data_IF_457684309608
#
_entry.id   IF_457684309608
#
_cell.length_a   1.000
_cell.length_b   1.000
_cell.length_c   1.000
_cell.angle_alpha   90.00
_cell.angle_beta   90.00
_cell.angle_gamma   90.00
#
_symmetry.space_group_name_H-M   'P 1'
#
loop_
_entity.id
_entity.type
_entity.pdbx_description
1 polymer ?
#
# COMPACT_ATOMS: atom_id res chain seq x y z
N UNK A 1 13.51 -11.73 -14.29
CA UNK A 1 14.63 -9.79 -14.82
C UNK A 1 14.37 -8.72 -14.31
N UNK A 2 12.70 -8.30 -14.79
CA UNK A 2 12.47 -6.72 -15.16
C UNK A 2 12.21 -6.43 -13.56
N UNK A 3 11.24 -7.51 -12.88
CA UNK A 3 11.18 -7.55 -11.03
C UNK A 3 12.36 -6.92 -10.75
N UNK A 4 13.50 -8.38 -10.44
CA UNK A 4 14.75 -7.89 -10.05
C UNK A 4 15.47 -6.64 -9.95
N UNK A 5 15.26 -5.84 -11.31
CA UNK A 5 15.46 -4.60 -11.65
C UNK A 5 15.10 -3.75 -11.12
N UNK A 6 13.51 -3.59 -10.89
CA UNK A 6 12.76 -2.53 -10.55
C UNK A 6 13.06 -2.25 -8.89
N UNK A 7 13.12 -3.50 -8.57
CA UNK A 7 13.15 -3.91 -6.41
C UNK A 7 14.29 -3.00 -6.43
N UNK A 8 15.34 -3.82 -6.78
CA UNK A 8 17.04 -3.74 -6.79
C UNK A 8 16.81 -1.85 -7.06
N UNK A 9 16.79 -1.30 -7.86
CA UNK A 9 16.45 0.29 -8.22
C UNK A 9 15.23 0.82 -7.07
N UNK A 10 14.34 0.22 -6.55
CA UNK A 10 13.28 1.36 -5.85
C UNK A 10 14.21 1.09 -4.32
N UNK A 11 14.68 -0.19 -3.98
CA UNK A 11 15.43 -0.37 -2.30
C UNK A 11 16.37 0.92 -2.56
N UNK A 12 17.09 1.16 -3.28
CA UNK A 12 18.09 2.43 -3.60
C UNK A 12 17.69 3.59 -3.20
N UNK A 13 16.44 3.94 -3.41
CA UNK A 13 16.04 4.85 -3.45
C UNK A 13 15.42 5.37 -1.82
N UNK A 14 14.79 3.87 -1.75
CA UNK A 14 13.74 3.82 -0.17
C UNK A 14 13.50 2.67 0.43
N UNK A 15 14.02 2.34 1.29
CA UNK A 15 13.25 1.23 1.93
C UNK A 15 12.45 0.41 1.90
N UNK A 16 11.51 1.26 2.30
CA UNK A 16 9.54 0.81 2.32
C UNK A 16 9.35 0.44 0.78
N UNK A 17 10.03 0.38 -0.55
CA UNK A 17 10.37 -0.10 -1.61
C UNK A 17 10.20 -1.89 -1.09
N UNK A 18 10.35 -1.95 -0.03
CA UNK A 18 11.27 -3.61 0.81
C UNK A 18 9.58 -4.33 0.62
N UNK A 19 8.68 -3.48 0.73
CA UNK A 19 7.60 -4.16 1.20
C UNK A 19 6.61 -4.97 -0.01
N UNK A 20 7.04 -4.24 -1.26
CA UNK A 20 6.33 -4.84 -2.74
C UNK A 20 7.78 -6.11 -2.90
N UNK A 21 9.18 -6.52 -2.63
CA UNK A 21 9.74 -7.29 -2.56
C UNK A 21 10.10 -8.53 -1.71
N UNK A 22 8.92 -8.26 -0.13
CA UNK A 22 8.05 -9.18 0.47
C UNK A 22 6.96 -9.86 -0.16
N UNK A 23 5.77 -8.64 -0.53
CA UNK A 23 5.11 -9.00 -1.41
C UNK A 23 5.20 -10.15 -2.48
N UNK A 24 5.90 -9.70 -3.05
CA UNK A 24 6.44 -11.04 -4.15
C UNK A 24 6.99 -12.47 -4.05
N UNK A 25 7.76 -11.84 -3.05
CA UNK A 25 8.28 -13.19 -2.56
C UNK A 25 6.96 -14.03 -1.81
N UNK A 26 6.33 -13.36 -0.95
CA UNK A 26 5.44 -14.13 -0.44
C UNK A 26 4.36 -15.20 -1.48
N UNK A 27 4.15 -14.10 -2.51
CA UNK A 27 3.30 -14.97 -3.49
C UNK A 27 3.87 -16.08 -4.29
N UNK A 28 5.37 -16.07 -4.24
CA UNK A 28 5.97 -16.69 -4.99
C UNK A 28 6.33 -17.65 -4.40
N UNK A 29 6.29 -17.77 -3.17
CA UNK A 29 6.01 -18.94 -2.52
C UNK A 29 4.74 -19.52 -2.05
N UNK A 30 4.10 -18.82 -2.00
CA UNK A 30 2.72 -19.67 -2.55
C UNK A 30 2.41 -20.61 -3.35
N UNK A 31 2.83 -19.83 -4.64
CA UNK A 31 2.93 -20.81 -5.53
C UNK A 31 4.01 -21.94 -5.91
N UNK A 32 4.88 -22.07 -5.26
CA UNK A 32 5.63 -23.14 -4.70
C UNK A 32 5.04 -23.80 -4.44
N UNK A 33 4.34 -23.72 -3.24
CA UNK A 33 3.55 -24.47 -2.24
C UNK A 33 2.75 -25.24 -2.40
N UNK A 34 2.08 -24.66 -3.34
CA UNK A 34 0.78 -25.18 -4.55
C UNK A 34 1.11 -26.38 -5.31
N UNK A 35 2.08 -25.87 -6.00
CA UNK A 35 3.54 -27.00 -6.77
C UNK A 35 4.03 -27.94 -6.44
N UNK A 36 4.05 -27.54 -5.14
CA UNK A 36 4.81 -29.07 -4.29
C UNK A 36 4.14 -29.95 -3.86
N UNK A 37 2.74 -29.68 -3.12
CA UNK A 37 1.52 -29.91 -2.44
C UNK A 37 0.39 -30.56 -3.69
N UNK A 38 0.04 -29.99 -4.72
CA UNK A 38 -0.70 -30.46 -5.71
C UNK A 38 -0.22 -30.57 -6.98
N UNK A 39 1.00 -31.12 -7.29
CA UNK A 39 1.67 -32.09 -8.30
C UNK A 39 0.70 -32.24 -9.38
N UNK A 40 0.42 -33.70 -8.98
CA UNK A 40 -0.70 -34.08 -9.57
C UNK A 40 -1.51 -33.64 -10.30
N UNK A 41 -2.28 -33.11 -9.73
CA UNK A 41 -3.57 -32.42 -10.31
C UNK A 41 -3.11 -31.06 -11.19
N UNK A 42 -1.75 -30.11 -11.18
CA UNK A 42 -1.50 -29.52 -11.76
C UNK A 42 -1.38 -29.85 -13.08
N UNK A 43 -0.52 -31.43 -13.62
CA UNK A 43 -0.50 -31.96 -14.78
C UNK A 43 -1.62 -32.62 -15.53
N UNK A 44 -2.96 -31.82 -15.02
CA UNK A 44 -4.13 -32.06 -15.74
C UNK A 44 -4.46 -30.98 -16.10
N UNK A 45 -4.04 -29.83 -15.70
CA UNK A 45 -4.83 -28.53 -15.99
C UNK A 45 -3.63 -27.62 -16.54
N UNK A 46 -4.38 -26.24 -17.39
CA UNK A 46 -2.89 -25.66 -17.97
C UNK A 46 -3.02 -24.83 -17.58
N UNK A 47 -3.25 -25.01 -16.31
CA UNK A 47 -2.29 -23.73 -14.87
C UNK A 47 -1.57 -24.46 -14.72
N UNK A 48 -1.58 -25.76 -14.77
CA UNK A 48 -0.24 -26.19 -14.11
C UNK A 48 0.54 -26.45 -14.92
N UNK A 49 0.73 -26.49 -16.06
CA UNK A 49 2.34 -26.15 -17.24
C UNK A 49 2.65 -25.15 -16.99
N UNK A 50 1.61 -23.98 -17.09
CA UNK A 50 2.43 -22.30 -16.65
C UNK A 50 2.81 -22.57 -15.17
N UNK A 51 2.58 -22.77 -14.09
CA UNK A 51 3.65 -22.82 -12.83
C UNK A 51 3.98 -23.72 -12.70
N UNK A 52 4.26 -25.38 -13.43
CA UNK A 52 5.41 -25.87 -13.49
C UNK A 52 6.81 -25.69 -14.38
N UNK A 53 6.59 -25.38 -15.64
CA UNK A 53 7.47 -24.65 -16.85
C UNK A 53 8.38 -23.04 -15.81
N UNK A 54 7.65 -22.56 -15.23
CA UNK A 54 8.37 -21.06 -14.89
C UNK A 54 8.62 -20.84 -13.52
N UNK A 55 7.70 -21.76 -12.69
CA UNK A 55 8.49 -21.48 -11.40
C UNK A 55 8.85 -22.73 -10.63
N UNK A 56 10.43 -22.35 -10.55
CA UNK A 56 11.58 -22.91 -9.73
C UNK A 56 12.42 -22.03 -8.24
N UNK A 57 12.95 -22.88 -7.99
CA UNK A 57 13.61 -22.39 -6.98
C UNK A 57 14.71 -21.91 -6.86
N UNK A 58 15.58 -22.31 -8.05
CA UNK A 58 16.68 -21.99 -8.78
C UNK A 58 16.34 -20.00 -9.49
N UNK A 59 14.95 -19.71 -10.16
CA UNK A 59 14.40 -18.35 -10.67
C UNK A 59 13.79 -17.76 -9.34
N UNK A 60 13.61 -18.49 -8.00
CA UNK A 60 13.09 -17.51 -6.92
C UNK A 60 14.98 -16.69 -6.55
N UNK A 61 15.63 -17.68 -6.17
CA UNK A 61 17.05 -16.81 -6.03
C UNK A 61 17.82 -16.24 -6.51
N UNK A 62 17.53 -16.13 -8.25
CA UNK A 62 18.37 -15.52 -8.71
C UNK A 62 17.55 -14.39 -8.93
N UNK A 63 16.01 -14.23 -9.28
CA UNK A 63 15.42 -12.81 -9.64
C UNK A 63 14.90 -12.42 -8.30
N UNK A 64 14.78 -13.06 -7.40
CA UNK A 64 14.54 -12.07 -5.87
C UNK A 64 15.49 -11.98 -4.62
N UNK A 65 16.53 -12.69 -4.67
CA UNK A 65 18.06 -12.82 -4.21
C UNK A 65 19.23 -11.87 -4.74
N UNK A 66 19.66 -12.33 -5.18
CA UNK A 66 21.13 -12.25 -6.24
C UNK A 66 21.10 -11.03 -7.09
N UNK A 67 20.07 -11.20 -7.87
CA UNK A 67 20.08 -9.76 -8.48
C UNK A 67 19.57 -8.34 -8.28
N UNK A 68 18.39 -8.33 -7.59
CA UNK A 68 18.09 -7.04 -6.28
C UNK A 68 19.63 -6.56 -5.77
N UNK A 69 20.26 -7.51 -5.24
CA UNK A 69 21.40 -7.31 -4.60
C UNK A 69 22.36 -6.73 -5.26
N UNK A 70 22.69 -7.28 -6.44
CA UNK A 70 23.68 -6.45 -7.47
C UNK A 70 23.42 -5.00 -7.48
N UNK A 71 22.03 -4.98 -7.97
CA UNK A 71 21.23 -3.76 -8.46
C UNK A 71 21.88 -2.96 -7.48
N UNK A 72 21.03 -3.03 -6.33
CA UNK A 72 21.24 -2.22 -5.29
C UNK A 72 23.07 -1.74 -5.19
N UNK A 73 23.82 -2.71 -5.27
CA UNK A 73 24.75 -2.09 -5.08
C UNK A 73 25.58 -1.58 -6.22
N UNK A 74 25.65 -1.55 -7.43
CA UNK A 74 25.97 -0.90 -8.74
C UNK A 74 25.43 0.62 -8.67
N UNK A 75 24.44 0.67 -7.58
CA UNK A 75 23.22 2.20 -7.93
C UNK A 75 24.38 2.52 -6.86
N UNK A 76 25.12 2.05 -5.39
CA UNK A 76 25.55 3.23 -5.06
C UNK A 76 27.13 3.04 -5.57
N UNK A 77 27.78 2.34 -6.41
CA UNK A 77 28.93 2.74 -7.26
C UNK A 77 29.70 4.05 -6.80
N UNK A 78 28.70 5.40 -7.83
CA UNK A 78 29.13 6.46 -7.38
C UNK A 78 29.28 7.11 -6.39
N UNK A 79 27.95 6.90 -5.38
CA UNK A 79 28.20 7.76 -4.16
C UNK A 79 29.41 6.85 -3.56
N UNK A 80 30.13 5.38 -3.39
CA UNK A 80 31.52 4.87 -2.93
C UNK A 80 32.71 5.54 -3.54
N UNK A 81 32.43 5.92 -4.38
CA UNK A 81 33.31 6.41 -5.20
C UNK A 81 33.68 8.07 -4.86
N UNK A 82 32.45 8.84 -4.88
CA UNK A 82 32.74 10.67 -4.67
C UNK A 82 32.64 10.49 -3.31
N UNK A 83 32.13 9.64 -2.54
CA UNK A 83 32.22 10.11 -1.04
C UNK A 83 33.02 8.53 -0.50
N UNK A 84 34.16 8.99 -0.12
CA UNK A 84 35.26 7.85 0.66
C UNK A 84 35.40 7.60 2.09
N UNK A 85 34.83 8.33 2.75
CA UNK A 85 35.05 8.61 3.97
C UNK A 85 34.71 7.38 4.52
N UNK A 86 33.71 6.76 3.97
CA UNK A 86 32.99 5.72 4.63
C UNK A 86 32.36 4.30 3.44
N UNK A 87 33.20 3.23 3.96
CA UNK A 87 32.57 2.42 2.86
C UNK A 87 31.39 1.82 2.40
N UNK A 88 30.96 1.15 1.48
CA UNK A 88 29.67 0.62 1.30
C UNK A 88 28.70 0.21 2.56
N UNK A 89 29.19 -0.56 3.13
CA UNK A 89 28.69 -1.32 4.36
C UNK A 89 28.44 -0.48 5.94
N UNK A 90 29.46 0.51 6.09
CA UNK A 90 29.56 1.59 7.38
C UNK A 90 28.24 2.79 6.58
N UNK A 91 28.12 3.35 5.55
CA UNK A 91 26.72 3.59 4.97
C UNK A 91 25.67 3.50 5.14
N UNK A 92 25.40 1.90 5.09
CA UNK A 92 24.09 1.33 5.39
C UNK A 92 24.19 0.94 6.68
N UNK A 93 25.17 1.03 7.50
CA UNK A 93 25.10 1.02 8.58
C UNK A 93 24.46 2.18 9.64
N UNK A 94 24.69 2.84 9.34
CA UNK A 94 24.86 4.93 9.50
C UNK A 94 22.86 4.95 9.12
N UNK A 95 22.73 3.86 7.80
CA UNK A 95 21.57 4.50 7.25
C UNK A 95 20.53 3.35 8.80
N UNK A 96 21.21 2.18 8.71
CA UNK A 96 20.33 1.55 9.83
C UNK A 96 20.04 2.21 11.15
N UNK A 97 21.25 2.88 11.32
CA UNK A 97 21.73 3.40 12.76
C UNK A 97 20.56 4.92 13.43
N UNK A 98 20.79 5.24 12.02
CA UNK A 98 19.89 7.15 12.20
C UNK A 98 18.84 6.61 12.55
N UNK A 99 18.37 5.41 11.77
CA UNK A 99 16.68 5.11 11.80
C UNK A 99 16.29 4.34 13.11
N UNK A 100 17.17 3.54 14.01
CA UNK A 100 16.83 3.02 15.06
C UNK A 100 16.92 4.01 16.35
N UNK A 101 17.66 4.89 16.27
CA UNK A 101 18.42 5.43 17.51
C UNK A 101 18.20 7.22 17.52
N UNK A 102 18.07 7.93 16.04
CA UNK A 102 17.94 8.99 15.98
C UNK A 102 16.71 9.62 15.81
N UNK A 103 15.88 8.77 15.32
CA UNK A 103 14.32 9.64 15.00
C UNK A 103 13.05 8.79 16.28
N UNK A 104 12.98 9.64 17.35
CA UNK A 104 12.00 9.75 18.26
C UNK A 104 10.63 9.06 17.94
N UNK A 105 9.62 8.71 18.87
CA UNK A 105 7.95 8.62 18.65
C UNK A 105 7.30 9.74 18.32
N UNK A 106 7.50 10.55 19.06
CA UNK A 106 7.29 11.74 19.09
C UNK A 106 7.76 12.70 18.56
N UNK A 107 8.51 13.06 17.44
CA UNK A 107 8.92 14.05 16.97
C UNK A 107 8.51 15.12 16.15
N UNK A 108 7.39 14.57 15.97
CA UNK A 108 6.41 15.49 14.94
C UNK A 108 4.77 15.57 15.42
N UNK A 109 4.04 16.30 15.82
CA UNK A 109 2.70 16.88 16.31
C UNK A 109 1.86 15.85 15.20
N UNK A 110 1.98 15.84 14.11
CA UNK A 110 1.57 14.77 13.52
C UNK A 110 1.83 13.44 12.75
N UNK A 111 2.85 12.58 13.75
CA UNK A 111 3.53 11.47 14.13
C UNK A 111 1.82 10.84 14.34
N UNK A 112 1.37 9.51 13.45
CA UNK A 112 0.62 8.57 13.22
C UNK A 112 0.89 7.19 13.08
N UNK A 113 0.36 6.10 14.02
CA UNK A 113 0.26 4.85 14.36
C UNK A 113 -0.16 4.14 12.88
N UNK A 114 0.10 3.65 13.00
CA UNK A 114 -0.05 2.43 11.77
C UNK A 114 -1.67 2.15 11.66
N UNK A 115 -2.42 1.76 12.98
CA UNK A 115 -3.23 1.54 13.08
C UNK A 115 -4.67 2.33 12.30
N UNK A 116 -3.98 3.77 12.18
CA UNK A 116 -4.68 4.59 12.57
C UNK A 116 -4.83 5.32 10.83
N UNK A 117 -4.17 4.93 10.04
CA UNK A 117 -3.76 5.02 8.53
C UNK A 117 -5.24 4.45 7.70
N UNK A 118 -5.86 3.04 7.67
CA UNK A 118 -6.91 2.53 6.57
C UNK A 118 -7.85 3.74 6.89
N UNK A 119 -8.32 4.08 8.44
CA UNK A 119 -9.58 4.66 8.42
C UNK A 119 -9.32 6.59 8.37
N UNK A 120 -7.74 6.58 8.26
CA UNK A 120 -7.19 8.23 8.07
C UNK A 120 -7.47 8.86 9.64
N UNK A 121 -7.60 8.34 10.24
CA UNK A 121 -8.31 8.90 12.06
C UNK A 121 -7.00 10.08 12.10
N UNK A 122 -5.81 10.19 11.08
CA UNK A 122 -4.64 11.00 11.55
C UNK A 122 -3.93 11.52 10.61
N UNK A 123 -4.59 12.41 9.59
CA UNK A 123 -3.92 12.98 8.58
C UNK A 123 -2.77 13.54 9.04
N UNK A 124 -2.07 14.47 7.84
CA UNK A 124 -1.16 15.05 7.57
C UNK A 124 -1.24 16.63 7.18
N UNK A 125 -0.82 17.67 7.42
CA UNK A 125 -0.79 18.90 6.63
C UNK A 125 0.63 18.88 6.77
N UNK A 126 0.79 19.49 5.26
CA UNK A 126 1.93 19.76 4.70
C UNK A 126 2.17 21.81 4.64
N UNK A 127 1.30 21.94 4.71
CA UNK A 127 0.77 23.37 4.79
C UNK A 127 -0.37 23.93 5.53
N UNK A 128 -0.05 25.10 6.09
CA UNK A 128 -1.20 25.89 6.87
C UNK A 128 -0.88 26.93 6.83
N UNK A 129 -1.76 27.93 6.27
CA UNK A 129 -1.61 29.12 6.49
C UNK A 129 -3.02 30.55 7.21
N UNK A 130 -3.65 30.77 8.21
CA UNK A 130 -4.27 31.44 8.08
C UNK A 130 -3.76 33.02 8.38
N UNK A 131 -4.86 33.85 7.35
CA UNK A 131 -4.78 35.27 7.70
C UNK A 131 -6.14 35.72 7.15
N UNK A 132 -6.23 37.03 7.39
CA UNK A 132 -7.47 38.22 7.10
C UNK A 132 -7.75 38.94 6.14
N UNK A 133 -8.40 38.78 5.71
CA UNK A 133 -8.61 39.71 4.63
C UNK A 133 -9.01 41.61 5.04
N UNK A 134 -8.08 42.65 4.92
CA UNK A 134 -7.91 43.35 5.61
C UNK A 134 -9.24 44.70 5.14
N UNK A 135 -9.73 44.37 4.31
CA UNK A 135 -10.99 45.38 3.71
C UNK A 135 -12.12 44.47 4.21
N UNK A 136 -12.40 43.30 4.38
CA UNK A 136 -13.49 42.65 4.96
C UNK A 136 -13.72 41.51 6.42
N UNK A 137 -12.60 42.28 7.05
CA UNK A 137 -12.35 41.07 8.43
C UNK A 137 -12.60 39.62 7.93
N UNK A 138 -12.59 39.30 6.69
CA UNK A 138 -12.80 37.50 7.14
C UNK A 138 -11.31 36.96 6.81
N UNK A 139 -11.29 36.24 7.74
CA UNK A 139 -10.62 34.87 7.93
C UNK A 139 -10.98 33.80 7.34
N UNK A 140 -9.61 33.87 6.45
CA UNK A 140 -9.49 32.53 5.39
C UNK A 140 -8.13 31.91 5.75
N UNK A 141 -8.15 30.39 5.07
CA UNK A 141 -7.41 29.17 5.74
C UNK A 141 -7.22 28.60 4.54
N UNK A 142 -5.43 28.47 3.92
CA UNK A 142 -4.86 28.05 2.92
C UNK A 142 -4.31 26.87 3.42
N UNK A 143 -4.44 25.88 3.06
CA UNK A 143 -4.46 24.60 3.86
C UNK A 143 -3.65 23.40 2.99
N UNK A 144 -2.89 22.89 2.67
CA UNK A 144 -2.49 21.48 2.03
C UNK A 144 -2.12 20.35 2.87
N UNK A 145 -3.23 19.60 2.57
CA UNK A 145 -3.68 18.14 3.14
C UNK A 145 -3.29 16.97 3.02
N UNK A 146 -2.05 16.22 3.51
CA UNK A 146 -2.75 14.69 2.36
C UNK A 146 -3.49 14.00 3.19
N UNK A 147 -4.55 13.87 2.75
CA UNK A 147 -5.81 13.61 2.76
C UNK A 147 -6.44 12.71 2.02
N UNK A 148 -6.52 11.48 2.17
CA UNK A 148 -7.31 10.37 0.65
C UNK A 148 -8.54 10.76 1.53
N UNK A 149 -8.93 10.26 0.16
CA UNK A 149 -10.81 10.26 0.07
C UNK A 149 -11.44 9.13 1.04
N UNK A 150 -12.26 9.91 2.36
CA UNK A 150 -12.79 9.27 3.22
C UNK A 150 -13.84 8.11 2.79
N UNK A 151 -14.43 8.11 1.61
CA UNK A 151 -15.46 7.20 1.52
C UNK A 151 -14.86 5.87 0.36
N UNK A 152 -13.32 6.29 -0.10
CA UNK A 152 -13.17 5.31 -1.11
C UNK A 152 -11.80 4.71 0.47
N UNK A 153 -11.25 5.17 0.88
CA UNK A 153 -10.63 4.82 2.15
C UNK A 153 -11.22 3.65 3.28
N UNK A 154 -12.68 4.18 3.37
CA UNK A 154 -13.18 3.33 3.95
C UNK A 154 -13.78 2.31 3.44
N UNK A 155 -14.53 2.25 2.38
CA UNK A 155 -15.00 0.99 1.49
C UNK A 155 -13.86 0.54 0.80
N UNK A 156 -12.57 0.47 1.06
CA UNK A 156 -11.25 -0.16 0.49
C UNK A 156 -10.86 -1.18 1.68
N UNK A 157 -10.85 -0.45 2.76
CA UNK A 157 -10.57 -1.06 4.22
C UNK A 157 -11.35 -1.95 4.34
N UNK A 158 -12.78 -1.64 4.18
CA UNK A 158 -13.92 -3.06 4.36
C UNK A 158 -13.78 -4.10 3.37
N UNK A 159 -13.45 -3.34 2.31
CA UNK A 159 -13.25 -4.61 1.18
C UNK A 159 -12.32 -5.25 1.54
N UNK A 160 -11.29 -5.20 2.09
CA UNK A 160 -9.80 -5.83 2.00
C UNK A 160 -10.04 -6.96 3.34
N UNK A 161 -11.26 -6.34 4.68
CA UNK A 161 -11.47 -7.64 5.60
C UNK A 161 -12.58 -8.42 5.16
N UNK A 162 -13.86 -8.28 4.48
CA UNK A 162 -14.47 -9.15 3.49
C UNK A 162 -13.60 -10.08 2.73
N UNK A 163 -12.62 -9.74 1.67
CA UNK A 163 -11.46 -10.15 1.00
C UNK A 163 -10.65 -11.35 1.90
N UNK A 164 -10.27 -10.97 3.02
CA UNK A 164 -9.78 -11.57 3.86
C UNK A 164 -9.89 -12.61 5.06
N UNK A 165 -11.46 -12.52 4.90
CA UNK A 165 -12.22 -13.39 5.48
C UNK A 165 -12.66 -14.40 4.33
N UNK A 166 -12.86 -14.16 3.17
CA UNK A 166 -13.19 -15.29 1.95
C UNK A 166 -12.25 -15.55 1.73
N UNK A 167 -10.56 -15.03 1.84
CA UNK A 167 -9.51 -15.99 1.54
C UNK A 167 -9.37 -17.01 2.43
N UNK A 168 -9.32 -16.60 3.87
CA UNK A 168 -9.73 -17.49 4.52
C UNK A 168 -10.24 -19.23 4.66
N UNK A 169 -11.46 -18.67 3.96
CA UNK A 169 -12.98 -19.77 3.67
C UNK A 169 -12.18 -20.29 1.94
N UNK A 170 -11.04 -19.80 1.74
CA UNK A 170 -11.17 -20.22 -0.08
C UNK A 170 -9.53 -21.11 0.49
N UNK A 171 -8.66 -20.44 1.23
CA UNK A 171 -7.79 -21.39 2.04
C UNK A 171 -7.98 -22.77 2.71
N UNK A 172 -8.84 -22.96 3.45
CA UNK A 172 -9.45 -23.77 4.30
C UNK A 172 -10.03 -24.38 3.16
N UNK A 173 -10.93 -24.45 2.33
CA UNK A 173 -11.34 -25.18 1.25
C UNK A 173 -9.64 -25.61 0.35
N UNK A 174 -8.85 -25.22 0.48
CA UNK A 174 -7.64 -25.70 -0.19
C UNK A 174 -7.11 -27.03 0.77
N UNK A 175 -6.99 -26.56 1.68
CA UNK A 175 -6.56 -27.24 2.60
C UNK A 175 -7.17 -28.76 3.29
N UNK A 176 -8.61 -28.89 3.09
CA UNK A 176 -9.76 -29.28 3.38
C UNK A 176 -10.08 -30.01 2.28
N UNK A 177 -10.28 -29.64 1.15
CA UNK A 177 -11.21 -29.84 0.24
C UNK A 177 -10.40 -30.50 -1.03
N UNK A 178 -8.97 -29.86 -0.73
CA UNK A 178 -7.91 -30.05 -2.40
C UNK A 178 -9.03 -28.43 -3.09
N UNK A 179 -9.52 -28.47 -2.82
CA UNK A 179 -10.01 -26.91 -4.05
C UNK A 179 -9.63 -25.91 -4.02
N UNK A 180 -8.40 -25.76 -5.03
CA UNK A 180 -8.43 -24.13 -5.50
C UNK A 180 -8.91 -23.31 -6.65
N UNK A 181 -9.81 -22.17 -6.28
CA UNK A 181 -10.50 -21.33 -6.97
C UNK A 181 -9.38 -20.42 -7.30
N UNK A 182 -9.94 -19.98 -8.91
CA UNK A 182 -9.51 -18.50 -9.55
C UNK A 182 -9.18 -17.64 -8.65
N UNK A 183 -10.09 -16.97 -7.59
CA UNK A 183 -10.18 -15.94 -7.36
C UNK A 183 -9.27 -16.47 -5.73
N UNK A 184 -8.83 -17.34 -4.88
CA UNK A 184 -7.40 -18.01 -4.06
C UNK A 184 -6.53 -17.29 -4.55
N UNK A 185 -5.98 -17.36 -5.83
CA UNK A 185 -4.80 -16.79 -6.39
C UNK A 185 -5.21 -15.11 -6.53
N UNK A 186 -6.43 -14.24 -6.77
CA UNK A 186 -6.16 -13.03 -7.23
C UNK A 186 -6.43 -12.54 -5.71
N UNK A 187 -7.08 -12.93 -4.63
CA UNK A 187 -7.46 -12.69 -3.20
C UNK A 187 -5.85 -12.85 -2.15
N UNK A 188 -4.84 -13.88 -2.44
CA UNK A 188 -3.82 -13.86 -2.23
C UNK A 188 -3.11 -12.70 -2.62
N UNK A 189 -3.00 -12.27 -3.93
CA UNK A 189 -1.77 -11.12 -4.76
C UNK A 189 -2.16 -9.82 -4.15
N UNK A 190 -3.59 -9.55 -3.99
CA UNK A 190 -4.02 -8.45 -3.55
C UNK A 190 -4.11 -8.04 -1.55
N UNK A 191 -4.30 -9.44 -1.32
CA UNK A 191 -3.73 -9.01 -0.02
C UNK A 191 -2.74 -9.25 0.79
N UNK A 192 -1.83 -10.08 0.15
CA UNK A 192 -0.30 -10.57 0.10
C UNK A 192 0.18 -8.93 0.32
N UNK A 193 -0.29 -7.83 -0.93
CA UNK A 193 0.44 -6.62 -1.51
C UNK A 193 -0.54 -5.67 -0.34
N UNK A 194 -1.55 -5.91 0.54
CA UNK A 194 -1.64 -4.89 1.48
C UNK A 194 -1.05 -4.94 2.31
N UNK A 195 -0.55 -6.76 2.68
CA UNK A 195 -0.51 -6.70 4.30
C UNK A 195 1.32 -6.46 3.97
N UNK A 196 1.77 -6.79 3.29
CA UNK A 196 3.47 -7.20 3.31
C UNK A 196 3.92 -5.74 3.43
N UNK A 197 2.75 -4.50 2.81
CA UNK A 197 3.89 -3.49 2.42
C UNK A 197 2.86 -2.11 4.17
N UNK A 198 1.99 -3.09 5.00
CA UNK A 198 1.35 -2.62 6.45
C UNK A 198 2.19 -3.22 7.17
N UNK A 199 2.53 -4.46 7.28
CA UNK A 199 2.98 -5.28 8.73
C UNK A 199 4.59 -4.45 9.21
N UNK A 200 5.25 -4.19 8.36
CA UNK A 200 6.59 -3.79 8.71
C UNK A 200 6.75 -2.50 9.44
N UNK A 201 5.39 -1.76 9.19
CA UNK A 201 4.92 -0.51 10.16
C UNK A 201 4.67 -0.89 11.51
N UNK A 202 4.07 -1.99 11.98
CA UNK A 202 4.03 -2.46 13.20
C UNK A 202 5.24 -2.43 14.15
N UNK A 203 6.25 -2.61 13.49
CA UNK A 203 7.19 -3.07 14.34
C UNK A 203 8.18 -1.54 14.37
N UNK A 204 7.87 -0.74 13.27
CA UNK A 204 8.56 0.63 13.26
C UNK A 204 8.30 1.75 14.33
N UNK A 205 8.81 1.62 15.63
CA UNK A 205 8.80 3.02 16.73
C UNK A 205 8.78 4.02 16.57
N UNK A 206 9.81 4.67 15.64
CA UNK A 206 9.69 5.48 15.52
C UNK A 206 8.44 6.56 14.90
N UNK A 207 8.53 7.76 14.95
CA UNK A 207 7.49 8.59 14.36
C UNK A 207 7.41 8.58 12.81
N UNK A 208 6.35 7.93 12.32
CA UNK A 208 5.46 7.84 11.35
C UNK A 208 4.08 8.72 10.77
N UNK A 209 3.79 8.46 9.70
CA UNK A 209 2.96 8.81 9.08
C UNK A 209 1.67 8.66 8.15
N UNK A 210 0.75 8.70 7.68
CA UNK A 210 -0.11 8.03 7.12
C UNK A 210 0.40 8.51 5.26
N UNK A 211 1.42 8.94 4.99
CA UNK A 211 1.92 8.34 3.41
C UNK A 211 3.16 7.27 3.46
N UNK A 212 3.30 6.65 4.19
CA UNK A 212 3.85 5.15 4.82
C UNK A 212 2.55 4.00 4.40
N UNK A 213 1.64 4.13 4.42
CA UNK A 213 0.21 3.52 4.55
C UNK A 213 -0.04 3.98 2.68
N UNK A 214 0.67 4.11 1.70
CA UNK A 214 0.19 4.44 0.42
C UNK A 214 0.23 3.30 -0.20
N UNK A 215 1.77 2.63 -0.14
CA UNK A 215 1.65 1.59 -0.76
C UNK A 215 0.41 0.01 -0.41
N UNK A 216 0.17 -0.01 0.25
CA UNK A 216 -0.89 -0.93 1.03
C UNK A 216 -2.18 -0.22 0.53
N UNK A 217 -1.95 0.72 0.75
CA UNK A 217 -3.65 1.82 0.36
C UNK A 217 -3.94 1.37 -1.59
N UNK A 218 -2.97 1.18 -2.16
CA UNK A 218 -3.43 0.81 -3.28
C UNK A 218 -3.71 -0.66 -3.83
N UNK A 219 -3.20 -1.86 -2.91
CA UNK A 219 -3.89 -2.86 -2.64
C UNK A 219 -5.11 -3.00 -2.21
N UNK A 220 -5.61 -1.76 -1.50
CA UNK A 220 -6.94 -1.81 -0.51
C UNK A 220 -8.05 -1.11 -2.05
N UNK A 221 -7.46 -0.26 -3.03
CA UNK A 221 -8.19 0.02 -3.57
C UNK A 221 -8.52 -1.08 -4.63
N UNK A 222 -7.28 -1.97 -5.20
CA UNK A 222 -7.73 -3.20 -5.63
C UNK A 222 -8.75 -3.93 -5.64
N UNK A 223 -8.72 -4.21 -3.94
CA UNK A 223 -9.72 -5.09 -3.46
C UNK A 223 -11.04 -4.71 -3.66
N UNK A 224 -11.24 -3.06 -3.50
CA UNK A 224 -12.92 -2.66 -3.58
C UNK A 224 -13.04 -2.72 -5.14
N UNK A 225 -11.86 -2.72 -6.07
CA UNK A 225 -11.97 -2.55 -7.30
C UNK A 225 -13.07 -3.83 -8.31
N UNK A 226 -12.35 -5.15 -7.39
CA UNK A 226 -12.52 -5.84 -7.74
C UNK A 226 -13.86 -6.84 -7.06
N UNK A 227 -14.68 -5.91 -6.56
CA UNK A 227 -15.73 -5.89 -5.56
C UNK A 227 -16.69 -5.26 -6.50
N UNK A 228 -16.58 -3.77 -6.89
CA UNK A 228 -17.10 -2.99 -7.98
C UNK A 228 -17.34 -3.62 -9.32
N UNK A 229 -16.44 -4.43 -9.71
CA UNK A 229 -16.42 -4.82 -11.06
C UNK A 229 -17.40 -6.12 -11.05
N UNK A 230 -17.67 -6.93 -9.93
CA UNK A 230 -18.05 -8.21 -9.74
C UNK A 230 -19.48 -7.67 -9.66
N UNK A 231 -19.66 -6.68 -9.48
CA UNK A 231 -21.47 -5.96 -9.16
C UNK A 231 -21.51 -5.72 -10.49
N UNK A 232 -20.80 -5.20 -11.11
CA UNK A 232 -21.22 -4.32 -12.66
C UNK A 232 -21.24 -5.53 -13.27
N UNK A 233 -20.71 -6.94 -13.43
CA UNK A 233 -20.78 -7.86 -13.91
C UNK A 233 -22.34 -8.77 -13.87
N UNK A 234 -22.52 -8.70 -11.98
CA UNK A 234 -23.92 -9.65 -11.89
C UNK A 234 -25.14 -9.06 -13.02
N UNK A 235 -25.79 -10.14 -13.04
CA UNK A 235 -27.34 -10.13 -13.86
C UNK A 235 -27.69 -9.30 -13.14
N UNK A 236 -28.28 -8.89 -11.83
CA UNK A 236 -29.75 -8.47 -11.39
C UNK A 236 -29.19 -6.75 -11.57
N UNK A 237 -29.89 -5.83 -12.58
CA UNK A 237 -29.40 -4.48 -12.82
C UNK A 237 -29.47 -3.59 -11.20
N UNK A 238 -30.15 -3.92 -10.38
CA UNK A 238 -29.89 -3.18 -9.24
C UNK A 238 -28.35 -3.50 -8.29
N UNK A 239 -27.66 -4.44 -8.30
CA UNK A 239 -26.20 -4.45 -8.12
C UNK A 239 -25.38 -3.76 -8.93
N UNK A 240 -25.56 -3.45 -10.35
CA UNK A 240 -24.95 -3.01 -11.17
C UNK A 240 -25.61 -1.16 -10.82
N UNK A 241 -26.41 -1.00 -10.55
CA UNK A 241 -26.49 0.52 -10.40
C UNK A 241 -25.54 0.82 -8.49
N UNK A 242 -25.95 -0.52 -7.94
CA UNK A 242 -25.15 -0.56 -6.50
C UNK A 242 -23.56 0.11 -6.72
N UNK A 243 -23.19 -0.23 -7.66
CA UNK A 243 -21.51 0.11 -8.17
C UNK A 243 -21.46 1.23 -8.19
N UNK A 244 -22.48 1.52 -9.73
CA UNK A 244 -22.31 2.86 -9.92
C UNK A 244 -22.32 4.49 -9.17
N UNK A 245 -23.37 3.74 -7.84
CA UNK A 245 -23.50 4.80 -6.73
C UNK A 245 -22.65 4.38 -6.12
N UNK A 246 -22.00 3.93 -5.63
CA UNK A 246 -20.79 3.59 -4.71
C UNK A 246 -19.53 4.71 -5.80
N UNK A 247 -19.27 4.80 -6.70
CA UNK A 247 -18.45 5.31 -8.15
C UNK A 247 -18.79 6.95 -7.56
N UNK A 248 -19.94 6.88 -7.86
CA UNK A 248 -20.39 8.37 -7.50
C UNK A 248 -20.63 8.99 -6.10
N UNK A 249 -20.48 8.31 -5.10
CA UNK A 249 -20.17 8.95 -3.79
C UNK A 249 -18.77 9.57 -3.98
N UNK A 250 -17.47 8.32 -4.20
CA UNK A 250 -16.27 8.45 -4.07
C UNK A 250 -16.04 9.64 -4.77
N UNK A 251 -16.41 9.99 -6.42
CA UNK A 251 -16.17 11.29 -6.88
C UNK A 251 -16.96 12.13 -6.72
N UNK A 252 -17.89 12.35 -5.94
CA UNK A 252 -18.68 13.63 -5.09
C UNK A 252 -17.53 13.60 -3.97
N UNK A 253 -17.24 12.64 -3.08
CA UNK A 253 -16.31 13.25 -1.47
C UNK A 253 -14.48 13.76 -2.32
N UNK A 254 -14.80 13.12 -3.23
CA UNK A 254 -12.69 13.77 -3.91
C UNK A 254 -13.20 15.06 -4.72
N UNK A 255 -14.95 15.76 -4.91
CA UNK A 255 -14.77 16.66 -5.36
C UNK A 255 -14.98 17.89 -3.63
N UNK A 256 -15.33 17.52 -2.75
CA UNK A 256 -15.44 17.85 -1.81
C UNK A 256 -14.57 18.57 -0.97
N UNK A 257 -13.28 17.56 -0.82
CA UNK A 257 -11.91 17.82 -0.09
C UNK A 257 -10.85 18.23 -1.18
N UNK A 258 -11.30 18.20 -2.46
CA UNK A 258 -10.27 18.60 -3.34
C UNK A 258 -9.62 19.83 -2.84
N UNK A 259 -10.47 20.95 -2.28
CA UNK A 259 -9.77 22.51 -2.14
C UNK A 259 -9.07 22.26 -0.86
N UNK A 260 -8.69 21.96 -0.40
CA UNK A 260 -7.94 21.20 1.06
C UNK A 260 -6.78 20.39 0.34
N UNK A 261 -6.33 19.72 -0.86
CA UNK A 261 -5.33 18.77 -1.52
C UNK A 261 -4.87 20.00 -2.45
N UNK A 262 -5.33 20.67 -2.75
CA UNK A 262 -5.12 21.94 -3.83
C UNK A 262 -4.44 23.32 -3.00
N UNK A 263 -4.65 23.13 -1.85
CA UNK A 263 -4.21 24.49 -1.31
C UNK A 263 -5.11 25.72 -1.57
N UNK A 264 -6.38 25.82 -2.29
CA UNK A 264 -7.26 26.66 -2.86
C UNK A 264 -7.42 27.34 -1.37
N UNK A 265 -7.42 28.77 -1.02
CA UNK A 265 -7.97 29.25 0.15
C UNK A 265 -9.33 29.04 0.20
N UNK A 266 -9.97 29.09 1.84
CA UNK A 266 -11.29 28.87 1.86
C UNK A 266 -11.64 30.00 2.79
N UNK A 267 -12.90 30.12 3.35
CA UNK A 267 -13.25 30.77 4.54
C UNK A 267 -12.88 29.50 5.54
N UNK A 268 -12.96 30.34 7.14
CA UNK A 268 -12.63 29.51 7.88
C UNK A 268 -13.55 28.44 8.25
N UNK A 269 -14.98 28.94 8.26
CA UNK A 269 -15.97 27.88 8.52
C UNK A 269 -16.33 26.57 7.48
N UNK A 270 -15.43 26.91 6.19
CA UNK A 270 -15.49 26.04 4.92
C UNK A 270 -14.33 24.95 5.78
N UNK A 271 -13.39 25.35 6.20
CA UNK A 271 -12.61 24.82 6.31
C UNK A 271 -12.89 23.47 7.77
N UNK A 272 -13.35 24.35 8.63
CA UNK A 272 -13.67 23.50 9.73
C UNK A 272 -15.02 22.08 9.48
N UNK A 273 -15.72 22.94 8.39
CA UNK A 273 -16.96 22.19 8.14
C UNK A 273 -16.13 20.66 7.42
N UNK A 274 -15.22 20.42 6.42
CA UNK A 274 -14.33 20.02 6.41
C UNK A 274 -13.53 18.39 7.01
N UNK A 275 -13.24 19.22 8.03
CA UNK A 275 -12.73 18.87 9.15
C UNK A 275 -13.53 17.96 9.82
N UNK A 276 -14.42 16.79 9.30
CA UNK A 276 -15.56 16.15 9.92
C UNK A 276 -14.91 15.12 11.27
N UNK A 277 -13.51 14.87 11.68
CA UNK A 277 -13.25 14.02 12.67
C UNK A 277 -12.50 15.38 13.23
N UNK A 278 -12.13 15.69 14.74
CA UNK A 278 -11.36 16.50 15.61
C UNK A 278 -9.95 16.21 15.57
N UNK A 279 -9.99 14.58 15.30
CA UNK A 279 -8.26 14.51 14.87
C UNK A 279 -7.90 14.73 13.61
N UNK A 280 -8.33 15.35 12.81
CA UNK A 280 -7.94 15.96 11.17
C UNK A 280 -7.42 17.15 11.69
N UNK A 281 -7.47 17.79 12.35
CA UNK A 281 -6.81 19.58 12.65
C UNK A 281 -5.58 18.89 13.06
#
# INVERSE_FOLDING_TARGET
MYFAFFIGLTASIKWNGLGFFLMASNYYTLLLLIKYFDKKRLAHNNLGSVLTDNISLFNYSLYFLLLPIIIYTIVFIPDVLFNTQFTFIEKNQQMIGYHQTMVGENEHPYCSNWYTWPLMLRPIAYFFESYTIADSGISMIRNIHLFPNPILSLLSFISVIIMSISWLRLCLNWITKNLIDKEFFTFSFILSGYFCNLIPWIIVERCTFIYHYQPSAIFGFLALAWYLGKLLEAQPWTKRIASWLILLCIVIAFLYWLPIQLGIPMENFQFYDRMKLESWI
#
